data_IF_095266981046
#
_entry.id   IF_095266981046
#
_cell.length_a   1.000
_cell.length_b   1.000
_cell.length_c   1.000
_cell.angle_alpha   90.00
_cell.angle_beta   90.00
_cell.angle_gamma   90.00
#
_symmetry.space_group_name_H-M   'P 1'
#
loop_
_entity.id
_entity.type
_entity.pdbx_description
1 polymer ?
#
# COMPACT_ATOMS: atom_id res chain seq x y z
N UNK A 1 52.99 -30.92 33.79
CA UNK A 1 53.81 -29.57 33.72
C UNK A 1 52.68 -28.56 33.52
N UNK A 2 52.18 -27.24 34.04
CA UNK A 2 51.47 -26.52 34.01
C UNK A 2 52.12 -25.06 33.28
N UNK A 3 52.00 -24.62 32.36
CA UNK A 3 52.70 -23.54 31.99
C UNK A 3 51.91 -22.70 31.76
N UNK A 4 52.40 -21.72 33.01
CA UNK A 4 51.51 -20.25 33.32
C UNK A 4 52.27 -19.27 32.44
N UNK A 5 51.23 -18.77 31.89
CA UNK A 5 50.82 -17.57 31.05
C UNK A 5 51.75 -16.58 31.40
N UNK A 6 52.28 -15.37 30.86
CA UNK A 6 52.73 -13.99 31.82
C UNK A 6 51.90 -13.35 31.91
N UNK A 7 51.53 -12.12 32.97
CA UNK A 7 51.22 -11.34 33.05
C UNK A 7 50.94 -10.45 31.81
N UNK A 8 51.68 -9.79 31.09
CA UNK A 8 51.83 -9.45 30.27
C UNK A 8 50.49 -9.73 29.18
N UNK A 9 50.25 -10.63 28.93
CA UNK A 9 49.15 -11.03 28.08
C UNK A 9 47.71 -10.75 28.03
N UNK A 10 47.52 -10.66 30.13
CA UNK A 10 46.53 -10.02 30.67
C UNK A 10 45.83 -8.96 30.45
N UNK A 11 46.58 -7.79 29.82
CA UNK A 11 46.57 -6.55 30.07
C UNK A 11 46.02 -6.19 28.69
N UNK A 12 46.71 -6.60 27.57
CA UNK A 12 46.35 -6.49 26.46
C UNK A 12 44.74 -6.57 26.05
N UNK A 13 44.25 -7.70 26.74
CA UNK A 13 42.84 -8.34 26.59
C UNK A 13 42.04 -7.65 27.01
N UNK A 14 41.73 -7.05 28.31
CA UNK A 14 41.27 -5.57 28.72
C UNK A 14 41.55 -4.61 28.09
N UNK A 15 42.38 -3.87 27.32
CA UNK A 15 41.84 -2.72 26.45
C UNK A 15 41.40 -3.32 25.01
N UNK A 16 41.04 -4.04 25.19
CA UNK A 16 39.72 -4.42 23.61
C UNK A 16 38.50 -4.70 23.86
N UNK A 17 38.36 -4.77 25.50
CA UNK A 17 37.01 -4.59 25.49
C UNK A 17 36.18 -3.15 25.99
N UNK A 18 37.09 -2.37 25.69
CA UNK A 18 36.35 -1.03 26.25
C UNK A 18 35.73 0.17 24.89
N UNK A 19 36.21 -0.63 23.59
CA UNK A 19 36.69 0.42 22.91
C UNK A 19 34.67 -0.10 21.62
N UNK A 20 33.85 -0.86 22.52
CA UNK A 20 32.68 -1.12 21.54
C UNK A 20 31.06 -1.10 22.11
N UNK A 21 31.15 0.64 22.42
CA UNK A 21 29.65 0.51 23.17
C UNK A 21 29.53 2.45 22.99
N UNK A 22 29.89 2.75 22.07
CA UNK A 22 28.80 3.66 21.79
C UNK A 22 28.57 3.41 19.72
N UNK A 23 26.85 3.22 20.72
CA UNK A 23 25.97 2.40 19.38
C UNK A 23 25.61 4.12 19.57
N UNK A 24 25.74 4.61 18.46
CA UNK A 24 25.08 5.58 17.53
C UNK A 24 23.52 5.16 18.32
N UNK A 25 22.69 5.71 18.88
CA UNK A 25 21.44 6.20 18.83
C UNK A 25 21.17 6.88 17.54
N UNK A 26 21.35 6.42 16.78
CA UNK A 26 20.75 7.07 15.01
C UNK A 26 19.12 6.93 15.67
N UNK A 27 18.03 8.01 16.08
CA UNK A 27 16.74 8.13 16.07
C UNK A 27 16.78 6.79 14.74
N UNK A 28 15.55 5.92 15.26
CA UNK A 28 15.19 5.15 13.79
C UNK A 28 13.81 6.42 13.56
N UNK A 29 14.55 6.91 12.11
CA UNK A 29 13.24 7.48 11.63
C UNK A 29 12.40 6.84 11.89
N UNK A 30 10.65 7.27 12.34
CA UNK A 30 9.48 6.93 12.69
C UNK A 30 9.30 6.62 11.01
N UNK A 31 9.27 4.95 10.87
CA UNK A 31 9.08 5.18 9.32
C UNK A 31 7.67 6.01 9.22
N UNK A 32 7.65 7.03 7.97
CA UNK A 32 6.58 7.50 7.16
C UNK A 32 5.84 6.41 6.91
N UNK A 33 4.32 5.81 7.19
CA UNK A 33 2.98 5.10 7.00
C UNK A 33 3.10 5.07 5.45
N UNK A 34 2.78 4.26 5.30
CA UNK A 34 2.58 3.95 3.52
C UNK A 34 1.64 2.19 3.56
N UNK A 35 1.06 2.31 1.95
CA UNK A 35 0.48 1.11 1.44
C UNK A 35 1.57 0.89 0.50
N UNK A 36 1.56 -0.29 0.17
CA UNK A 36 2.16 -1.11 -0.44
C UNK A 36 1.05 -1.95 -1.11
N UNK A 37 0.54 -2.18 -2.45
CA UNK A 37 -0.74 -2.53 -3.08
C UNK A 37 -0.29 -3.49 -3.93
N UNK A 38 -0.25 -5.05 -3.75
CA UNK A 38 -0.13 -5.49 -5.36
C UNK A 38 -1.68 -5.34 -6.18
N UNK A 39 -1.65 -4.86 -7.02
CA UNK A 39 -2.71 -5.08 -7.55
C UNK A 39 -3.02 -6.51 -8.47
N UNK A 40 -4.30 -6.69 -8.83
CA UNK A 40 -5.13 -7.71 -9.56
C UNK A 40 -4.27 -7.93 -10.84
N UNK A 41 -3.46 -9.26 -10.70
CA UNK A 41 -2.76 -9.46 -11.89
C UNK A 41 -4.01 -9.81 -13.37
N UNK A 42 -5.10 -9.88 -13.13
CA UNK A 42 -5.62 -9.98 -13.67
C UNK A 42 -6.35 -8.81 -14.32
N UNK A 43 -6.48 -7.84 -13.64
CA UNK A 43 -6.82 -6.72 -13.96
C UNK A 43 -5.70 -5.81 -14.96
N UNK A 44 -4.56 -6.23 -14.25
CA UNK A 44 -3.41 -5.18 -15.24
C UNK A 44 -2.88 -6.35 -16.68
N UNK A 45 -3.33 -8.01 -16.63
CA UNK A 45 -2.98 -8.28 -17.69
C UNK A 45 -4.07 -8.14 -18.88
N UNK A 46 -5.02 -8.06 -18.20
CA UNK A 46 -6.40 -7.51 -18.86
C UNK A 46 -6.10 -5.96 -19.93
N UNK A 47 -5.37 -5.00 -18.98
CA UNK A 47 -5.09 -3.23 -19.25
C UNK A 47 -4.07 -3.59 -20.41
N UNK A 48 -3.29 -4.46 -20.30
CA UNK A 48 -1.80 -4.88 -20.77
C UNK A 48 -1.91 -5.22 -22.04
N UNK A 49 -3.03 -6.83 -21.91
CA UNK A 49 -3.41 -7.28 -23.57
C UNK A 49 -4.33 -6.06 -24.16
N UNK A 50 -4.68 -5.24 -23.99
CA UNK A 50 -5.44 -4.41 -24.73
C UNK A 50 -4.71 -3.08 -25.02
N UNK A 51 -3.43 -3.01 -25.20
CA UNK A 51 -2.48 -2.01 -25.29
C UNK A 51 -2.74 -0.65 -24.92
N UNK A 52 -3.27 -1.11 -23.09
CA UNK A 52 -3.71 -0.19 -22.12
C UNK A 52 -1.85 0.25 -20.97
N UNK A 53 -2.40 0.77 -20.52
CA UNK A 53 -1.26 0.76 -19.17
C UNK A 53 -1.97 1.37 -17.85
N UNK A 54 -1.68 1.03 -16.83
CA UNK A 54 -1.51 1.38 -15.52
C UNK A 54 -0.16 2.39 -15.14
N UNK A 55 -0.86 3.09 -14.31
CA UNK A 55 0.27 4.14 -14.07
C UNK A 55 -0.11 4.79 -12.81
N UNK A 56 0.92 4.98 -11.75
CA UNK A 56 0.85 5.41 -10.69
C UNK A 56 0.61 7.15 -11.20
N UNK A 57 -0.39 7.67 -9.96
CA UNK A 57 0.13 9.10 -9.75
C UNK A 57 0.63 9.85 -8.43
N UNK A 58 1.43 10.95 -8.96
CA UNK A 58 2.57 11.32 -7.98
C UNK A 58 1.63 11.43 -6.62
N UNK A 59 2.50 11.65 -5.28
CA UNK A 59 3.96 11.00 -5.36
C UNK A 59 3.68 9.30 -5.28
N UNK A 60 2.64 8.73 -5.34
CA UNK A 60 2.57 7.53 -5.56
C UNK A 60 3.77 6.81 -6.70
N UNK A 61 4.05 5.65 -6.55
CA UNK A 61 4.89 4.89 -6.96
C UNK A 61 4.52 3.91 -7.40
N UNK A 62 4.40 2.99 -8.92
CA UNK A 62 4.22 1.87 -9.85
C UNK A 62 5.21 1.49 -10.18
N UNK A 63 5.76 -0.11 -9.66
CA UNK A 63 6.50 -0.77 -10.11
C UNK A 63 5.49 -2.41 -10.07
N UNK A 64 5.43 -2.57 -11.12
CA UNK A 64 4.37 -3.84 -11.40
C UNK A 64 4.93 -5.05 -10.89
N UNK A 65 3.97 -5.66 -10.29
CA UNK A 65 2.27 -5.29 -10.05
C UNK A 65 2.02 -4.14 -8.35
N UNK A 66 3.43 -3.71 -7.96
CA UNK A 66 3.28 -2.60 -6.72
C UNK A 66 3.28 -1.63 -6.98
N UNK A 67 2.13 -0.91 -6.62
CA UNK A 67 1.44 0.47 -6.31
C UNK A 67 2.16 1.01 -4.93
N UNK A 68 2.77 1.87 -4.70
CA UNK A 68 3.20 2.52 -3.44
C UNK A 68 2.86 3.56 -2.84
N UNK A 69 2.16 3.54 -2.41
CA UNK A 69 1.20 4.61 -1.58
C UNK A 69 1.72 5.54 -0.59
N UNK A 70 2.34 6.86 -0.50
CA UNK A 70 2.63 7.32 1.10
C UNK A 70 1.98 7.37 1.46
N UNK A 71 2.04 7.49 3.19
CA UNK A 71 1.31 8.37 3.90
C UNK A 71 0.80 9.61 3.89
N UNK A 72 0.02 10.77 3.18
CA UNK A 72 -0.30 11.70 3.44
C UNK A 72 -0.23 12.71 4.54
N UNK A 73 -0.60 12.18 5.88
CA UNK A 73 -0.46 12.78 6.87
C UNK A 73 -0.47 12.36 8.19
N UNK A 74 -0.60 12.20 9.22
CA UNK A 74 -0.69 11.39 10.45
C UNK A 74 -2.09 11.19 10.62
N UNK A 75 -2.75 10.37 10.59
CA UNK A 75 -4.06 9.66 10.21
C UNK A 75 -4.89 10.22 11.42
N UNK A 76 -6.14 10.44 11.54
CA UNK A 76 -7.00 10.64 12.56
C UNK A 76 -7.62 9.61 13.31
N UNK A 77 -7.36 9.61 14.43
CA UNK A 77 -7.92 8.01 14.84
C UNK A 77 -7.22 6.85 14.58
N UNK A 78 -8.60 6.70 13.24
CA UNK A 78 -8.51 5.03 12.98
C UNK A 78 -8.18 5.54 11.47
N UNK A 79 -8.41 6.28 10.56
CA UNK A 79 -8.43 7.01 9.54
C UNK A 79 -6.97 7.58 9.25
N UNK A 80 -6.48 6.65 8.32
CA UNK A 80 -5.49 7.46 7.54
C UNK A 80 -5.28 7.93 6.13
N UNK A 81 -5.06 8.85 5.32
CA UNK A 81 -4.91 9.30 4.45
C UNK A 81 -3.60 8.56 3.91
N UNK A 82 -3.41 8.66 2.20
CA UNK A 82 -2.21 8.26 1.47
C UNK A 82 -2.27 9.09 0.34
N UNK A 83 -1.26 9.69 -0.13
CA UNK A 83 -1.19 10.67 -0.97
C UNK A 83 -1.01 9.54 -2.41
N UNK A 84 -1.53 10.38 -3.44
CA UNK A 84 -1.34 9.89 -5.21
C UNK A 84 -2.79 9.11 -5.33
N UNK A 85 -2.23 8.06 -6.32
CA UNK A 85 -2.74 7.05 -6.73
C UNK A 85 -2.52 6.31 -7.35
N UNK A 86 -3.55 5.69 -8.41
CA UNK A 86 -3.62 5.28 -9.96
C UNK A 86 -4.35 5.65 -11.20
N UNK A 87 -3.97 5.48 -12.71
CA UNK A 87 -4.52 5.31 -13.32
C UNK A 87 -4.45 3.97 -14.13
N UNK A 88 -5.69 3.73 -14.76
CA UNK A 88 -5.55 2.81 -15.98
C UNK A 88 -6.16 2.98 -16.62
N UNK A 89 -5.62 3.01 -18.22
CA UNK A 89 -5.84 2.99 -19.69
C UNK A 89 -6.14 2.28 -20.68
N UNK A 90 -7.16 2.00 -21.22
CA UNK A 90 -7.19 1.27 -22.24
C UNK A 90 -8.03 2.07 -23.58
N UNK A 91 -7.17 2.47 -24.55
CA UNK A 91 -7.38 3.10 -25.41
C UNK A 91 -8.48 2.25 -26.46
N UNK A 92 -8.17 1.31 -26.77
CA UNK A 92 -9.38 0.01 -27.65
C UNK A 92 -10.59 -0.31 -27.15
N UNK A 93 -10.50 -0.32 -25.82
CA UNK A 93 -12.06 -0.41 -24.99
C UNK A 93 -12.83 0.90 -24.63
N UNK A 94 -11.91 1.52 -24.59
CA UNK A 94 -12.49 3.02 -23.62
C UNK A 94 -12.13 3.26 -22.46
N UNK A 95 -11.88 1.92 -21.72
CA UNK A 95 -11.31 2.59 -20.06
C UNK A 95 -10.53 3.79 -19.91
N UNK A 96 -10.58 4.24 -19.32
CA UNK A 96 -10.04 5.27 -18.54
C UNK A 96 -10.81 5.49 -16.91
N UNK A 97 -9.72 5.18 -16.18
CA UNK A 97 -10.20 5.10 -14.44
C UNK A 97 -8.98 5.97 -13.74
N UNK A 98 -9.22 6.92 -12.97
CA UNK A 98 -8.24 6.74 -11.96
C UNK A 98 -8.79 6.42 -10.66
N UNK A 99 -8.18 6.52 -9.73
CA UNK A 99 -8.42 6.59 -8.56
C UNK A 99 -7.63 7.23 -7.48
N UNK A 100 -7.70 8.34 -6.39
CA UNK A 100 -7.02 9.01 -5.78
C UNK A 100 -7.20 9.45 -4.15
N UNK A 101 -6.64 9.95 -3.79
CA UNK A 101 -7.57 10.74 -2.52
C UNK A 101 -8.06 9.42 -1.41
N UNK A 102 -7.06 8.21 -1.26
CA UNK A 102 -6.81 6.82 -0.82
C UNK A 102 -6.99 7.09 0.49
N UNK A 103 -7.88 6.69 1.53
CA UNK A 103 -7.73 6.30 3.07
C UNK A 103 -8.63 5.01 3.33
N UNK A 104 -7.39 4.62 4.34
CA UNK A 104 -7.67 3.38 5.18
C UNK A 104 -8.60 3.75 6.53
N UNK A 105 -9.71 2.77 7.10
CA UNK A 105 -10.04 3.02 7.76
C UNK A 105 -9.76 1.79 8.38
N UNK A 106 -8.63 1.82 9.68
CA UNK A 106 -7.73 0.41 10.18
C UNK A 106 -8.72 0.14 10.98
N UNK A 107 -10.08 0.61 11.47
CA UNK A 107 -11.23 -0.01 12.05
C UNK A 107 -11.97 -0.39 11.63
N UNK A 108 -11.99 -0.70 10.59
CA UNK A 108 -13.56 -1.36 9.73
C UNK A 108 -12.28 -1.75 8.31
N UNK A 109 -11.60 -1.69 8.29
CA UNK A 109 -10.57 -2.52 6.82
C UNK A 109 -11.47 -1.43 5.62
N UNK A 110 -12.35 -0.50 5.62
CA UNK A 110 -12.73 -0.02 4.79
C UNK A 110 -11.21 1.01 3.98
N UNK A 111 -11.35 0.83 2.26
CA UNK A 111 -10.84 1.37 1.93
C UNK A 111 -11.69 2.52 0.88
N UNK A 112 -11.42 4.37 1.34
CA UNK A 112 -12.38 5.01 0.19
C UNK A 112 -10.94 5.46 -1.09
N UNK A 113 -11.78 6.21 -2.13
CA UNK A 113 -11.06 7.14 -2.41
C UNK A 113 -12.16 7.76 -3.37
N UNK A 114 -11.14 8.70 -4.18
CA UNK A 114 -12.08 9.60 -4.95
C UNK A 114 -11.66 9.63 -6.66
N UNK A 115 -11.66 9.90 -7.52
CA UNK A 115 -11.65 9.93 -8.80
C UNK A 115 -12.46 9.96 -9.91
N UNK A 116 -12.35 9.60 -11.17
CA UNK A 116 -13.17 9.20 -11.98
C UNK A 116 -13.37 8.01 -13.10
N UNK A 117 -14.04 7.46 -13.67
CA UNK A 117 -14.16 7.19 -14.69
C UNK A 117 -14.89 6.85 -15.70
N UNK A 118 -14.07 6.21 -17.11
CA UNK A 118 -15.30 6.55 -18.27
C UNK A 118 -15.99 4.91 -18.72
N UNK A 119 -17.43 5.01 -18.34
CA UNK A 119 -17.91 3.51 -18.45
C UNK A 119 -17.82 3.42 -20.41
N UNK A 120 -18.08 2.25 -20.82
CA UNK A 120 -17.75 2.12 -22.24
C UNK A 120 -18.81 2.80 -23.22
N UNK A 121 -18.45 3.73 -23.65
CA UNK A 121 -19.47 4.35 -24.71
C UNK A 121 -20.09 5.13 -24.26
N UNK A 122 -19.46 5.89 -22.76
CA UNK A 122 -19.90 6.72 -22.32
C UNK A 122 -19.30 8.36 -21.59
N UNK A 123 -20.24 9.05 -21.33
CA UNK A 123 -19.41 10.28 -20.39
C UNK A 123 -18.78 10.20 -19.45
N UNK A 124 -17.55 10.08 -18.88
CA UNK A 124 -16.54 10.19 -17.72
C UNK A 124 -17.57 10.59 -16.38
N UNK A 125 -17.26 9.61 -15.45
CA UNK A 125 -18.47 10.01 -14.28
C UNK A 125 -17.22 10.40 -12.96
N UNK A 126 -17.36 11.25 -12.30
CA UNK A 126 -16.58 11.24 -11.09
C UNK A 126 -16.99 10.99 -9.66
N UNK A 127 -16.25 10.65 -8.88
CA UNK A 127 -16.73 9.84 -7.72
C UNK A 127 -15.72 10.39 -6.46
N UNK A 128 -16.30 10.59 -5.63
CA UNK A 128 -15.85 11.45 -3.92
C UNK A 128 -16.03 10.57 -3.01
N UNK A 129 -15.34 10.48 -2.63
CA UNK A 129 -15.27 9.28 -0.93
C UNK A 129 -16.06 8.25 -1.23
N UNK A 130 -15.84 7.12 -2.14
CA UNK A 130 -16.52 6.25 -2.12
C UNK A 130 -15.70 5.16 -1.44
N UNK A 131 -16.23 4.01 -0.82
CA UNK A 131 -16.01 3.01 -0.37
C UNK A 131 -15.51 2.08 -1.51
N UNK A 132 -14.21 1.79 -1.92
CA UNK A 132 -14.11 0.71 -2.97
C UNK A 132 -13.91 -0.37 -2.87
N UNK A 133 -13.14 -0.54 -1.41
CA UNK A 133 -12.85 -1.82 -0.89
C UNK A 133 -13.47 -1.93 0.47
N UNK A 134 -13.32 -3.26 0.77
CA UNK A 134 -13.23 -3.61 1.98
C UNK A 134 -12.23 -4.47 2.32
N UNK A 135 -10.53 -4.66 3.34
CA UNK A 135 -10.39 -5.06 3.47
C UNK A 135 -10.33 -6.50 4.67
N UNK A 136 -10.39 -8.15 3.96
CA UNK A 136 -10.76 -8.84 4.49
C UNK A 136 -9.22 -9.87 4.74
N UNK A 137 -9.35 -10.71 5.32
CA UNK A 137 -8.23 -11.68 5.51
C UNK A 137 -6.69 -10.63 6.88
N UNK A 138 -5.61 -11.13 5.91
CA UNK A 138 -4.23 -10.41 6.81
C UNK A 138 -4.54 -10.54 8.60
N UNK A 139 -3.22 -9.90 8.91
CA UNK A 139 -3.22 -9.40 9.98
C UNK A 139 -3.26 -8.27 11.08
N UNK A 140 -3.74 -7.92 11.56
CA UNK A 140 -3.94 -6.42 11.84
C UNK A 140 -3.04 -6.13 13.25
N UNK A 141 -2.61 -5.14 13.37
CA UNK A 141 -2.04 -4.26 14.33
C UNK A 141 -3.24 -3.15 15.04
N UNK A 142 -3.54 -3.00 16.81
CA UNK A 142 -3.92 -2.13 16.97
C UNK A 142 -3.84 -1.43 17.82
N UNK A 143 -1.80 -1.40 18.14
CA UNK A 143 -1.17 0.05 18.20
C UNK A 143 -0.53 0.75 17.49
N UNK A 144 -0.16 1.75 17.78
CA UNK A 144 0.58 2.63 16.91
C UNK A 144 1.81 2.61 16.34
N UNK A 145 2.53 2.32 15.17
CA UNK A 145 1.81 2.81 14.18
C UNK A 145 0.83 1.28 13.74
N UNK A 146 -0.83 1.44 13.56
CA UNK A 146 -1.80 0.65 12.84
C UNK A 146 -1.68 -0.06 11.10
N UNK A 147 -1.18 -1.32 11.35
CA UNK A 147 -0.85 -2.38 10.65
C UNK A 147 -1.86 -2.51 10.09
N UNK A 148 -2.31 -3.57 9.00
CA UNK A 148 -2.82 -4.77 8.00
C UNK A 148 -1.65 -5.28 7.15
N UNK A 149 -1.39 -6.32 7.53
CA UNK A 149 -0.44 -7.15 6.71
C UNK A 149 -1.05 -8.10 5.91
N UNK A 150 -0.99 -8.35 4.70
CA UNK A 150 -1.42 -9.36 3.41
C UNK A 150 -3.21 -9.77 3.80
N UNK A 151 -3.58 -8.14 3.34
CA UNK A 151 -4.78 -7.77 3.32
C UNK A 151 -5.12 -8.11 2.02
N UNK A 152 -6.50 -8.84 1.97
CA UNK A 152 -7.21 -8.52 0.72
C UNK A 152 -8.30 -7.80 0.39
N UNK A 153 -7.93 -6.78 -0.25
CA UNK A 153 -9.21 -6.02 -0.75
C UNK A 153 -10.28 -6.55 -1.16
N UNK A 154 -11.55 -6.96 -0.77
CA UNK A 154 -12.42 -6.85 -1.87
C UNK A 154 -13.35 -5.88 -2.14
N UNK A 155 -13.76 -6.15 -3.61
CA UNK A 155 -14.44 -4.67 -3.81
C UNK A 155 -15.55 -4.64 -3.28
N UNK A 156 -15.98 -3.09 -2.95
CA UNK A 156 -17.44 -2.88 -2.52
C UNK A 156 -18.84 -3.10 -3.88
N UNK A 157 -19.78 -2.66 -3.63
CA UNK A 157 -20.67 -2.27 -4.83
C UNK A 157 -19.97 -1.07 -5.85
N UNK A 158 -19.70 -0.13 -5.22
CA UNK A 158 -19.25 1.12 -5.44
C UNK A 158 -17.64 0.80 -6.22
N UNK A 159 -16.96 -0.19 -5.71
CA UNK A 159 -15.71 -0.75 -6.24
C UNK A 159 -15.99 -1.42 -7.70
N UNK A 160 -17.04 -2.06 -7.48
CA UNK A 160 -17.57 -3.01 -8.64
C UNK A 160 -17.77 -1.84 -9.90
N UNK A 161 -18.71 -1.17 -9.80
CA UNK A 161 -19.29 -0.19 -10.43
C UNK A 161 -18.23 0.24 -11.06
N UNK A 162 -17.15 1.44 -10.35
CA UNK A 162 -15.63 1.84 -10.62
C UNK A 162 -15.24 0.61 -12.27
N UNK A 163 -14.68 -0.44 -11.22
CA UNK A 163 -13.70 -1.73 -12.16
C UNK A 163 -14.85 -2.29 -13.09
N UNK A 164 -15.74 -1.99 -13.22
CA UNK A 164 -16.88 -2.79 -14.12
C UNK A 164 -17.20 -1.36 -15.18
N UNK A 165 -16.96 -0.29 -14.82
CA UNK A 165 -16.77 0.54 -16.62
C UNK A 165 -18.32 0.65 -16.42
N UNK A 166 -19.07 1.01 -15.48
CA UNK A 166 -20.64 1.21 -15.16
C UNK A 166 -21.87 -0.16 -15.79
N UNK A 167 -20.93 -1.55 -15.65
CA UNK A 167 -21.82 -2.77 -16.09
C UNK A 167 -21.39 -3.16 -17.51
N UNK A 168 -20.48 -3.03 -18.11
CA UNK A 168 -19.44 -3.07 -18.97
C UNK A 168 -18.81 -4.15 -18.95
N UNK A 169 -18.01 -4.91 -18.06
CA UNK A 169 -17.28 -5.30 -17.38
C UNK A 169 -17.12 -6.68 -16.44
N UNK A 170 -16.40 -7.37 -15.98
CA UNK A 170 -17.11 -8.67 -15.32
C UNK A 170 -16.57 -8.68 -13.53
N UNK A 171 -16.45 -7.55 -13.23
CA UNK A 171 -16.10 -7.54 -11.89
C UNK A 171 -17.40 -7.42 -11.08
N UNK A 172 -17.40 -7.43 -10.06
CA UNK A 172 -18.65 -8.05 -8.87
C UNK A 172 -18.33 -7.09 -7.64
N UNK A 173 -19.36 -7.08 -6.71
CA UNK A 173 -19.28 -7.14 -5.21
C UNK A 173 -18.32 -8.31 -4.54
N UNK A 174 -17.47 -8.03 -3.87
CA UNK A 174 -16.76 -9.24 -3.32
C UNK A 174 -15.59 -10.11 -4.25
N UNK A 175 -15.45 -9.72 -4.81
CA UNK A 175 -14.01 -10.04 -6.16
C UNK A 175 -13.28 -9.67 -5.12
N UNK A 176 -12.38 -10.34 -5.34
CA UNK A 176 -10.60 -9.83 -4.42
C UNK A 176 -10.00 -8.93 -5.62
N UNK A 177 -9.23 -8.20 -4.95
CA UNK A 177 -8.22 -7.11 -5.99
C UNK A 177 -6.94 -6.92 -5.85
N UNK A 178 -6.40 -8.09 -5.32
CA UNK A 178 -4.79 -8.11 -5.37
C UNK A 178 -4.59 -8.44 -3.66
N UNK A 179 -3.36 -8.30 -2.98
CA UNK A 179 -3.07 -8.12 -1.52
C UNK A 179 -2.36 -6.71 -1.33
N UNK A 180 -2.50 -6.33 -0.26
CA UNK A 180 -2.38 -4.81 0.65
C UNK A 180 -2.07 -5.28 1.77
N UNK A 181 -0.54 -4.84 1.71
CA UNK A 181 -0.11 -4.07 3.13
C UNK A 181 0.31 -2.54 3.53
N UNK A 182 -0.64 -1.88 4.57
CA UNK A 182 -0.73 -0.65 4.78
C UNK A 182 -0.49 -0.65 6.19
N UNK A 183 0.63 0.12 6.32
CA UNK A 183 1.12 1.32 8.06
C UNK A 183 0.49 2.47 8.17
N UNK A 184 -0.41 2.98 8.82
CA UNK A 184 -0.71 4.06 9.36
C UNK A 184 -0.49 4.64 10.77
N UNK A 185 0.57 5.63 10.65
CA UNK A 185 0.88 6.81 11.53
C UNK A 185 -0.14 7.21 12.15
N UNK A 186 -0.60 7.51 13.33
CA UNK A 186 -1.80 8.07 14.34
C UNK A 186 -1.44 9.03 14.89
#
# INVERSE_FOLDING_TARGET
MSRRLSSRVRVLLSLAAALMTFAFLVPAAASAGGAEWELRSTWLRYVTRWGGRTTALSPATFSSPVLSLPQAATGAGDVAPFDGGFRSTVLLHGIDLAIEDVSIDFSTGDVTGSGWYTPLLSARRTFSDWTLFTLTGGTRSGTNPKTWTGAVPELTSDGAVVFNGGSNGSYAAGDEFGVLDAEGDF
#
